data_IF_172668707440
#
_entry.id   IF_172668707440
#
_cell.length_a   1.000
_cell.length_b   1.000
_cell.length_c   1.000
_cell.angle_alpha   90.00
_cell.angle_beta   90.00
_cell.angle_gamma   90.00
#
_symmetry.space_group_name_H-M   'P 1'
#
loop_
_entity.id
_entity.type
_entity.pdbx_description
1 polymer ?
#
# COMPACT_ATOMS: atom_id res chain seq x y z
N UNK A 1 42.99 51.25 20.52
CA UNK A 1 42.28 51.87 19.78
C UNK A 1 41.86 51.50 18.42
N UNK A 2 40.33 51.76 18.20
CA UNK A 2 39.50 51.25 16.97
C UNK A 2 39.06 50.17 16.98
N UNK A 3 37.67 50.11 17.56
CA UNK A 3 36.24 48.83 17.29
C UNK A 3 36.39 48.78 16.37
N UNK A 4 35.32 47.63 15.70
CA UNK A 4 34.53 47.89 14.75
C UNK A 4 33.65 46.13 14.92
N UNK A 5 32.62 46.85 15.58
CA UNK A 5 31.71 45.99 15.60
C UNK A 5 31.22 45.15 14.31
N UNK A 6 31.09 44.05 13.84
CA UNK A 6 30.63 43.43 12.97
C UNK A 6 28.70 43.03 13.04
N UNK A 7 27.74 43.88 13.22
CA UNK A 7 26.65 43.39 13.02
C UNK A 7 26.29 42.46 11.75
N UNK A 8 26.13 41.44 12.10
CA UNK A 8 25.60 39.99 11.33
C UNK A 8 24.05 39.97 11.17
N UNK A 9 23.86 41.07 10.10
CA UNK A 9 22.49 40.48 9.89
C UNK A 9 21.71 38.92 9.48
N UNK A 10 20.80 38.84 10.44
CA UNK A 10 20.16 37.12 9.52
C UNK A 10 18.95 37.58 9.12
N UNK A 11 19.17 37.45 7.92
CA UNK A 11 17.69 37.61 6.91
C UNK A 11 17.34 36.56 7.66
N UNK A 12 16.41 36.65 8.43
CA UNK A 12 15.12 35.87 8.49
C UNK A 12 14.34 35.42 6.75
N UNK A 13 14.18 34.96 5.98
CA UNK A 13 13.47 34.39 4.84
C UNK A 13 12.15 33.57 5.79
N UNK A 14 10.99 34.52 6.01
CA UNK A 14 10.06 33.87 5.96
C UNK A 14 9.65 33.32 4.83
N UNK A 15 9.63 32.08 4.86
CA UNK A 15 8.49 31.05 3.96
C UNK A 15 7.19 31.42 4.26
N UNK A 16 6.72 32.21 3.81
CA UNK A 16 5.01 32.14 3.58
C UNK A 16 4.14 31.25 2.87
N UNK A 17 4.23 29.74 3.98
CA UNK A 17 3.21 28.89 3.11
C UNK A 17 2.24 29.86 2.35
N UNK A 18 2.03 29.99 1.69
CA UNK A 18 0.77 30.15 1.21
C UNK A 18 -0.45 28.89 1.30
N UNK A 19 -0.87 28.85 2.36
CA UNK A 19 -1.88 28.02 2.96
C UNK A 19 -3.53 28.54 1.78
N UNK A 20 -3.71 27.60 0.68
CA UNK A 20 -4.89 27.97 0.33
C UNK A 20 -5.74 27.74 1.19
N UNK A 21 -6.45 28.23 1.61
CA UNK A 21 -7.64 28.26 2.49
C UNK A 21 -8.85 27.15 1.32
N UNK A 22 -8.89 25.97 2.04
CA UNK A 22 -9.58 25.92 0.80
C UNK A 22 -11.24 25.84 1.36
N UNK A 23 -11.88 26.32 0.02
CA UNK A 23 -13.02 27.16 -0.21
C UNK A 23 -13.80 26.21 0.87
N UNK A 24 -14.78 26.53 1.80
CA UNK A 24 -15.66 25.97 2.74
C UNK A 24 -16.97 26.20 1.84
N UNK A 25 -17.99 24.57 1.53
CA UNK A 25 -19.14 25.06 1.01
C UNK A 25 -20.05 24.04 1.94
N UNK A 26 -21.59 24.44 1.73
CA UNK A 26 -22.60 24.00 2.34
C UNK A 26 -22.76 22.83 1.83
N UNK A 27 -23.19 21.18 2.40
CA UNK A 27 -23.91 20.11 2.21
C UNK A 27 -25.16 20.08 2.18
N UNK A 28 -26.38 19.66 1.49
CA UNK A 28 -27.74 19.47 2.10
C UNK A 28 -27.84 18.10 1.68
N UNK A 29 -28.26 17.20 2.55
CA UNK A 29 -28.81 16.24 2.87
C UNK A 29 -30.19 15.96 3.24
N UNK A 30 -31.02 15.23 2.29
CA UNK A 30 -32.39 14.68 2.64
C UNK A 30 -32.67 13.41 2.41
N UNK A 31 -32.90 12.39 2.93
CA UNK A 31 -33.49 11.23 3.18
C UNK A 31 -34.34 10.13 4.14
N UNK A 32 -34.59 9.30 3.07
CA UNK A 32 -34.67 8.18 4.17
C UNK A 32 -34.18 7.27 4.77
N UNK A 33 -34.71 6.20 5.98
CA UNK A 33 -34.09 5.35 6.40
C UNK A 33 -34.39 4.42 7.23
N UNK A 34 -34.31 2.83 7.39
CA UNK A 34 -35.19 2.19 8.07
C UNK A 34 -35.31 2.68 9.35
N UNK A 35 -36.69 2.41 9.69
CA UNK A 35 -37.77 3.19 11.17
C UNK A 35 -36.73 2.78 12.76
N UNK A 36 -36.06 1.56 12.22
CA UNK A 36 -35.07 0.94 13.64
C UNK A 36 -33.87 2.48 13.86
N UNK A 37 -33.49 2.95 12.69
CA UNK A 37 -32.46 4.12 12.76
C UNK A 37 -32.82 5.46 13.63
N UNK A 38 -31.91 5.62 14.55
CA UNK A 38 -32.54 6.84 14.96
C UNK A 38 -31.72 8.21 15.05
N UNK A 39 -30.43 7.82 14.62
CA UNK A 39 -29.36 9.25 13.71
C UNK A 39 -28.65 8.65 12.87
N UNK A 40 -28.35 9.33 12.07
CA UNK A 40 -27.42 9.87 11.02
C UNK A 40 -26.57 10.38 11.00
N UNK A 41 -25.12 10.22 10.25
CA UNK A 41 -23.95 10.55 10.92
C UNK A 41 -23.52 11.04 9.25
N UNK A 42 -22.69 12.12 9.41
CA UNK A 42 -22.00 12.69 8.59
C UNK A 42 -20.56 12.48 8.81
N UNK A 43 -19.42 11.77 8.19
CA UNK A 43 -18.18 11.76 8.65
C UNK A 43 -17.01 12.50 7.14
N UNK A 44 -15.94 12.68 8.32
CA UNK A 44 -15.18 13.09 7.32
C UNK A 44 -13.84 11.72 6.62
N UNK A 45 -13.44 11.30 5.43
CA UNK A 45 -12.73 10.45 5.20
C UNK A 45 -11.90 10.78 4.57
N UNK A 46 -11.67 11.92 4.06
CA UNK A 46 -10.47 12.73 3.78
C UNK A 46 -8.97 12.20 4.59
N UNK A 47 -9.31 12.31 5.72
CA UNK A 47 -8.13 11.57 6.69
C UNK A 47 -7.87 10.00 6.65
N UNK A 48 -6.21 10.20 7.29
CA UNK A 48 -6.51 8.61 8.15
C UNK A 48 -6.78 7.96 8.78
N UNK A 49 -8.24 8.45 9.32
CA UNK A 49 -9.07 8.54 10.49
C UNK A 49 -10.36 9.02 10.19
N UNK A 50 -11.51 8.20 9.77
CA UNK A 50 -12.58 8.47 9.40
C UNK A 50 -13.58 9.28 10.68
N UNK A 51 -14.07 10.74 10.86
CA UNK A 51 -14.28 11.47 11.92
C UNK A 51 -15.51 11.68 11.46
N UNK A 52 -16.51 12.13 12.61
CA UNK A 52 -17.88 12.19 12.46
C UNK A 52 -17.38 13.62 12.59
N UNK A 53 -18.19 14.44 11.50
CA UNK A 53 -18.23 15.93 11.46
C UNK A 53 -19.73 16.41 11.55
N UNK A 54 -20.72 15.56 11.31
CA UNK A 54 -22.36 16.04 11.40
C UNK A 54 -23.02 14.60 12.22
N UNK A 55 -24.07 15.31 12.48
CA UNK A 55 -25.15 13.99 13.00
C UNK A 55 -26.48 14.87 12.76
N UNK A 56 -27.52 14.08 12.71
CA UNK A 56 -29.24 14.54 12.43
C UNK A 56 -29.88 13.15 13.23
N UNK A 57 -30.85 13.88 13.74
CA UNK A 57 -31.80 12.82 14.39
C UNK A 57 -33.09 12.02 13.35
N UNK A 58 -33.02 11.38 13.39
CA UNK A 58 -34.28 10.90 12.16
C UNK A 58 -35.77 10.73 12.84
N UNK A 59 -36.64 11.36 12.28
CA UNK A 59 -37.80 11.20 12.85
C UNK A 59 -38.85 10.59 11.54
N UNK A 60 -39.59 8.90 12.31
CA UNK A 60 -40.69 8.20 10.98
C UNK A 60 -39.61 8.02 10.25
N UNK A 61 -38.11 7.72 10.12
CA UNK A 61 -37.46 7.09 8.82
C UNK A 61 -37.12 8.19 8.08
N UNK A 62 -37.42 9.82 8.72
CA UNK A 62 -36.71 10.55 7.78
C UNK A 62 -35.53 11.40 8.39
N UNK A 63 -34.83 12.15 7.29
CA UNK A 63 -33.94 13.15 8.11
C UNK A 63 -32.87 14.09 7.25
N UNK A 64 -33.04 15.21 7.66
CA UNK A 64 -32.63 16.24 6.84
C UNK A 64 -30.93 16.80 7.70
N UNK A 65 -29.72 16.89 7.38
CA UNK A 65 -28.43 17.29 7.71
C UNK A 65 -27.86 18.60 6.73
N UNK A 66 -28.02 19.56 7.07
CA UNK A 66 -27.04 20.67 6.71
C UNK A 66 -25.95 21.04 6.88
N UNK A 67 -24.78 21.12 6.91
CA UNK A 67 -23.42 21.65 7.02
C UNK A 67 -22.45 21.86 6.54
N UNK A 68 -21.36 22.10 6.74
CA UNK A 68 -20.12 22.69 6.03
C UNK A 68 -18.79 21.82 6.31
N UNK A 69 -18.30 21.59 4.97
CA UNK A 69 -16.91 20.96 4.98
C UNK A 69 -16.41 21.81 3.49
N UNK A 70 -15.26 21.40 3.20
CA UNK A 70 -14.31 21.80 2.63
C UNK A 70 -14.61 21.54 0.97
N UNK A 71 -14.99 22.20 0.06
CA UNK A 71 -15.14 21.98 -1.22
C UNK A 71 -14.57 21.02 -2.32
N UNK A 72 -15.76 19.41 -2.27
CA UNK A 72 -14.75 18.61 -3.62
C UNK A 72 -14.27 17.57 -2.33
N UNK A 73 -14.84 17.74 -0.41
CA UNK A 73 -14.30 16.88 -0.16
C UNK A 73 -15.22 15.45 0.14
N UNK A 74 -14.34 14.28 0.20
CA UNK A 74 -14.69 13.10 0.37
C UNK A 74 -15.35 12.79 1.78
N UNK A 75 -17.08 12.42 1.61
CA UNK A 75 -17.71 12.61 2.76
C UNK A 75 -18.56 11.32 2.90
N UNK A 76 -18.37 10.36 3.72
CA UNK A 76 -19.33 9.17 4.41
C UNK A 76 -20.33 9.31 4.73
N UNK A 77 -21.67 9.12 4.35
CA UNK A 77 -23.21 8.72 5.18
C UNK A 77 -23.38 7.68 5.66
N UNK A 78 -23.68 7.76 6.99
CA UNK A 78 -23.78 6.12 7.93
C UNK A 78 -24.79 6.23 8.79
N UNK A 79 -25.30 5.48 8.78
CA UNK A 79 -26.30 4.95 10.01
C UNK A 79 -25.11 4.23 11.56
N UNK A 80 -24.19 3.57 10.89
CA UNK A 80 -23.87 2.65 12.05
C UNK A 80 -21.99 2.93 12.64
N UNK A 81 -21.84 4.34 11.76
CA UNK A 81 -20.29 4.89 11.68
C UNK A 81 -19.24 3.92 11.30
N UNK A 82 -19.78 2.77 10.25
CA UNK A 82 -18.63 1.42 9.84
C UNK A 82 -18.89 1.70 8.74
N UNK A 83 -20.28 1.46 7.75
CA UNK A 83 -21.04 1.35 6.56
C UNK A 83 -20.80 2.62 6.18
N UNK A 84 -20.60 3.32 5.48
CA UNK A 84 -20.82 4.36 4.57
C UNK A 84 -20.58 4.67 3.11
N UNK A 85 -22.49 5.41 2.64
CA UNK A 85 -22.31 5.66 1.48
C UNK A 85 -21.32 6.92 1.21
N UNK A 86 -20.61 6.85 0.51
CA UNK A 86 -19.18 7.92 -0.49
C UNK A 86 -19.99 9.01 -0.99
N UNK A 87 -19.84 10.33 -0.60
CA UNK A 87 -20.20 11.50 -1.63
C UNK A 87 -18.73 12.25 -1.62
N UNK A 88 -19.05 13.32 -2.53
CA UNK A 88 -17.82 14.26 -2.63
C UNK A 88 -18.86 15.49 -1.99
N UNK A 89 -18.63 16.48 -1.59
CA UNK A 89 -19.14 18.10 -1.06
C UNK A 89 -18.98 19.23 -2.16
N UNK A 90 -19.53 18.81 -3.38
CA UNK A 90 -19.55 19.71 -4.63
C UNK A 90 -20.51 20.94 -4.42
N UNK A 91 -21.38 20.88 -3.01
CA UNK A 91 -22.23 21.92 -2.89
C UNK A 91 -23.74 21.87 -3.44
N UNK A 92 -23.81 20.66 -3.66
CA UNK A 92 -25.15 20.59 -4.56
C UNK A 92 -25.97 19.48 -3.57
N UNK A 93 -27.35 19.75 -3.42
CA UNK A 93 -28.08 18.87 -2.72
C UNK A 93 -28.23 17.54 -2.87
N UNK A 94 -27.90 16.73 -2.18
CA UNK A 94 -28.41 15.33 -1.85
C UNK A 94 -29.57 14.40 -1.34
N UNK A 95 -30.24 13.46 -2.50
CA UNK A 95 -31.06 12.86 -1.92
C UNK A 95 -30.80 11.86 -1.37
N UNK A 96 -30.84 10.86 -0.26
CA UNK A 96 -30.63 9.41 0.72
C UNK A 96 -31.30 8.77 0.76
N UNK A 97 -31.42 7.03 0.07
CA UNK A 97 -32.12 6.30 0.13
C UNK A 97 -31.38 5.25 1.34
N UNK A 98 -31.02 5.34 2.38
CA UNK A 98 -30.36 4.18 3.06
C UNK A 98 -30.97 2.99 3.22
N UNK A 99 -32.18 2.78 3.22
CA UNK A 99 -32.61 1.13 3.17
C UNK A 99 -32.28 0.51 1.54
N UNK A 100 -32.18 1.61 0.68
CA UNK A 100 -31.88 0.99 -0.43
C UNK A 100 -30.53 1.18 -1.25
N UNK A 101 -29.73 1.79 -0.21
CA UNK A 101 -28.13 2.28 -0.42
C UNK A 101 -27.84 3.33 -1.50
N UNK A 102 -29.02 4.47 -1.91
CA UNK A 102 -28.98 5.20 -2.95
C UNK A 102 -28.59 6.67 -2.48
N UNK A 103 -27.49 7.39 -2.86
CA UNK A 103 -27.66 8.60 -3.01
C UNK A 103 -27.71 9.53 -4.76
N UNK A 104 -28.59 10.35 -4.63
CA UNK A 104 -28.89 11.10 -5.96
C UNK A 104 -28.19 12.44 -5.52
N UNK A 105 -27.22 12.92 -6.88
CA UNK A 105 -26.79 14.76 -5.67
C UNK A 105 -26.57 14.99 -7.34
N UNK A 106 -25.28 15.85 -7.77
CA UNK A 106 -24.52 16.07 -9.09
C UNK A 106 -24.59 14.48 -9.49
N UNK A 107 -24.14 14.80 -11.16
CA UNK A 107 -23.61 14.09 -11.84
C UNK A 107 -22.48 13.25 -11.58
N UNK A 108 -21.60 14.07 -10.99
CA UNK A 108 -20.67 13.47 -10.45
C UNK A 108 -20.97 12.13 -9.21
N UNK A 109 -21.75 12.73 -8.12
CA UNK A 109 -22.26 12.16 -6.98
C UNK A 109 -23.18 10.69 -7.17
N UNK A 110 -24.35 10.96 -8.56
CA UNK A 110 -24.87 10.03 -8.96
C UNK A 110 -24.46 9.17 -9.48
N UNK A 111 -23.00 8.84 -10.53
CA UNK A 111 -22.14 8.18 -10.75
C UNK A 111 -21.55 7.43 -10.32
N UNK A 112 -20.99 7.81 -8.99
CA UNK A 112 -20.07 7.65 -7.80
C UNK A 112 -20.89 6.91 -7.20
N UNK A 113 -22.00 6.64 -6.25
CA UNK A 113 -22.96 5.66 -6.04
C UNK A 113 -23.32 4.80 -6.77
N UNK A 114 -23.63 5.12 -7.93
CA UNK A 114 -24.00 3.94 -9.31
C UNK A 114 -22.11 2.89 -8.95
N UNK A 115 -21.50 3.25 -8.80
CA UNK A 115 -20.40 2.06 -8.92
C UNK A 115 -20.20 1.58 -7.36
N UNK A 116 -20.58 2.88 -6.44
CA UNK A 116 -20.24 1.98 -5.06
C UNK A 116 -21.58 0.88 -4.95
N UNK A 117 -22.17 1.31 -5.54
CA UNK A 117 -23.89 -0.02 -5.49
C UNK A 117 -23.05 -1.73 -6.59
N UNK A 118 -21.97 -0.85 -7.28
CA UNK A 118 -21.67 -2.09 -8.18
C UNK A 118 -20.37 -3.00 -7.23
N UNK A 119 -19.64 -2.31 -6.36
CA UNK A 119 -19.13 -2.43 -5.71
C UNK A 119 -19.40 -3.78 -4.62
N UNK A 120 -20.97 -2.42 -4.03
CA UNK A 120 -21.32 -4.12 -3.07
C UNK A 120 -22.04 -5.26 -3.63
N UNK A 121 -22.65 -5.14 -4.89
CA UNK A 121 -23.03 -6.38 -5.71
C UNK A 121 -21.63 -7.48 -5.81
N UNK A 122 -20.84 -6.72 -6.03
CA UNK A 122 -19.38 -7.80 -6.64
C UNK A 122 -18.57 -8.35 -5.21
N UNK A 123 -18.57 -7.46 -4.38
CA UNK A 123 -18.35 -8.01 -3.05
C UNK A 123 -19.06 -8.45 -2.24
N UNK A 124 -20.52 -9.43 -2.43
CA UNK A 124 -21.79 -10.36 -2.01
C UNK A 124 -20.75 -11.31 -1.94
N UNK A 125 -20.65 -11.91 -0.57
CA UNK A 125 -19.82 -12.74 0.41
C UNK A 125 -18.30 -12.77 0.49
N UNK A 126 -17.73 -11.37 0.68
CA UNK A 126 -16.79 -11.41 1.46
C UNK A 126 -17.07 -11.54 2.76
N UNK A 127 -18.27 -10.73 3.61
CA UNK A 127 -18.62 -10.56 4.91
C UNK A 127 -18.87 -11.63 5.74
N UNK A 128 -19.68 -12.80 4.74
CA UNK A 128 -19.41 -14.24 5.71
C UNK A 128 -18.43 -14.98 5.41
N UNK A 129 -17.19 -14.78 4.28
CA UNK A 129 -16.17 -15.00 4.47
C UNK A 129 -15.34 -14.26 6.07
N UNK A 130 -14.94 -12.75 6.25
CA UNK A 130 -14.63 -12.28 6.95
C UNK A 130 -15.01 -12.93 8.26
N UNK A 131 -16.90 -13.49 8.86
CA UNK A 131 -17.11 -13.50 9.85
C UNK A 131 -16.75 -14.90 9.95
N UNK A 132 -16.00 -15.47 8.73
CA UNK A 132 -15.87 -17.02 9.17
C UNK A 132 -14.07 -17.19 9.87
N UNK A 133 -13.54 -16.10 9.22
CA UNK A 133 -12.13 -15.81 9.69
C UNK A 133 -12.36 -15.00 11.01
N UNK A 134 -13.33 -14.44 11.65
CA UNK A 134 -12.96 -13.55 12.73
C UNK A 134 -13.22 -15.15 13.97
N UNK A 135 -14.53 -16.01 13.73
CA UNK A 135 -14.85 -16.99 14.44
C UNK A 135 -13.71 -17.71 14.32
N UNK A 136 -12.69 -18.15 13.31
CA UNK A 136 -11.73 -19.13 13.53
C UNK A 136 -11.01 -18.52 14.64
N UNK A 137 -10.68 -16.93 14.87
CA UNK A 137 -9.61 -16.54 15.85
C UNK A 137 -10.58 -16.10 17.32
N UNK A 138 -11.67 -16.51 16.81
CA UNK A 138 -12.49 -16.27 18.91
C UNK A 138 -12.96 -17.63 18.71
N UNK A 139 -12.68 -19.18 18.03
CA UNK A 139 -12.96 -20.31 18.47
C UNK A 139 -11.87 -21.02 19.79
N UNK A 140 -11.93 -20.91 21.02
CA UNK A 140 -11.65 -21.59 21.68
C UNK A 140 -11.31 -23.49 21.53
N UNK A 141 -10.07 -23.75 21.93
CA UNK A 141 -9.68 -24.90 21.29
C UNK A 141 -9.13 -25.71 20.20
N UNK A 142 -9.25 -24.85 19.43
CA UNK A 142 -8.29 -25.09 17.98
C UNK A 142 -6.92 -24.89 18.28
N UNK A 143 -6.33 -25.77 17.84
CA UNK A 143 -4.96 -25.77 17.65
C UNK A 143 -3.81 -24.83 16.61
N UNK A 144 -2.93 -24.52 16.61
CA UNK A 144 -2.56 -22.97 15.69
C UNK A 144 -2.17 -23.70 14.75
N UNK A 145 -2.01 -24.93 14.41
CA UNK A 145 -2.00 -25.85 12.85
C UNK A 145 -3.37 -25.88 12.15
N UNK A 146 -4.66 -26.31 13.11
CA UNK A 146 -6.10 -26.59 12.53
C UNK A 146 -6.66 -25.05 12.59
N UNK A 147 -5.80 -24.18 13.19
CA UNK A 147 -6.32 -22.94 12.39
C UNK A 147 -6.02 -22.57 10.94
N UNK A 148 -4.41 -22.96 10.79
CA UNK A 148 -3.73 -22.11 9.51
C UNK A 148 -4.41 -22.71 9.02
N UNK A 149 -5.34 -24.01 8.78
CA UNK A 149 -4.93 -25.12 7.66
C UNK A 149 -6.98 -24.49 7.36
N UNK A 150 -7.27 -23.84 8.42
CA UNK A 150 -8.97 -23.54 7.47
C UNK A 150 -8.99 -22.30 7.01
N UNK A 151 -8.04 -21.51 7.64
CA UNK A 151 -7.59 -19.96 7.13
C UNK A 151 -6.77 -20.44 5.65
N UNK A 152 -6.49 -21.34 5.11
CA UNK A 152 -5.54 -21.96 3.88
C UNK A 152 -6.70 -21.81 2.85
N UNK A 153 -7.96 -22.72 3.58
CA UNK A 153 -9.29 -23.14 2.86
C UNK A 153 -9.77 -21.95 2.32
N UNK A 154 -10.11 -20.96 3.27
CA UNK A 154 -10.83 -19.25 3.11
C UNK A 154 -9.90 -18.54 1.53
N UNK A 155 -8.48 -18.19 2.22
CA UNK A 155 -8.00 -17.22 1.63
C UNK A 155 -8.08 -17.21 0.32
N UNK A 156 -8.32 -18.13 -0.74
CA UNK A 156 -8.13 -18.55 -2.10
C UNK A 156 -9.88 -17.76 -2.18
N UNK A 157 -10.48 -18.29 -1.37
CA UNK A 157 -12.45 -17.81 -2.11
C UNK A 157 -12.07 -15.70 -1.73
N UNK A 158 -11.60 -15.88 -0.33
CA UNK A 158 -11.10 -14.19 -0.16
C UNK A 158 -10.68 -13.31 -1.63
N UNK A 159 -9.66 -13.97 -1.56
CA UNK A 159 -8.46 -13.56 -3.06
C UNK A 159 -9.11 -13.26 -4.24
N UNK A 160 -10.24 -14.18 -4.76
CA UNK A 160 -10.77 -14.46 -6.10
C UNK A 160 -12.01 -13.28 -5.74
N UNK A 161 -12.93 -12.78 -5.22
CA UNK A 161 -13.42 -11.97 -4.99
C UNK A 161 -12.50 -10.25 -4.83
N UNK A 162 -12.09 -10.58 -4.23
CA UNK A 162 -10.73 -9.14 -3.89
C UNK A 162 -10.27 -9.15 -5.58
N UNK A 163 -9.72 -9.65 -6.08
CA UNK A 163 -9.24 -9.76 -7.67
C UNK A 163 -10.28 -9.27 -8.13
N UNK A 164 -11.23 -9.81 -8.12
CA UNK A 164 -12.44 -8.66 -9.19
C UNK A 164 -13.39 -7.52 -8.58
N UNK A 165 -12.69 -7.06 -7.49
CA UNK A 165 -13.46 -6.14 -7.14
C UNK A 165 -11.78 -4.92 -7.50
N UNK A 166 -10.71 -5.42 -7.27
CA UNK A 166 -9.61 -4.53 -7.63
C UNK A 166 -9.80 -4.36 -9.05
N UNK A 167 -9.48 -5.47 -10.21
CA UNK A 167 -10.01 -5.35 -11.28
C UNK A 167 -10.94 -4.29 -11.87
N UNK A 168 -12.17 -4.37 -11.72
CA UNK A 168 -12.83 -3.13 -11.74
C UNK A 168 -13.12 -1.91 -11.25
N UNK A 169 -12.31 -1.85 -10.08
CA UNK A 169 -12.06 -0.34 -9.40
C UNK A 169 -10.84 0.01 -10.47
N UNK A 170 -9.76 -0.37 -10.91
CA UNK A 170 -9.13 -0.29 -11.98
C UNK A 170 -9.18 0.33 -13.25
N UNK A 171 -10.32 -0.47 -13.57
CA UNK A 171 -10.94 0.34 -14.83
C UNK A 171 -11.97 1.50 -14.54
N UNK A 172 -12.93 1.59 -13.77
CA UNK A 172 -14.10 2.70 -12.67
C UNK A 172 -11.99 3.72 -12.93
N UNK A 173 -11.47 4.12 -11.84
CA UNK A 173 -10.43 4.85 -11.96
C UNK A 173 -10.03 5.29 -13.28
N UNK A 174 -9.37 4.19 -14.20
CA UNK A 174 -9.26 4.57 -15.87
C UNK A 174 -10.18 5.29 -16.44
N UNK A 175 -11.83 4.87 -16.24
CA UNK A 175 -12.43 5.57 -17.22
C UNK A 175 -12.99 6.83 -16.53
N UNK A 176 -12.22 7.57 -15.33
CA UNK A 176 -12.73 8.78 -14.42
C UNK A 176 -11.30 9.63 -14.14
N UNK A 177 -10.28 9.46 -15.10
CA UNK A 177 -9.21 10.33 -14.81
C UNK A 177 -9.33 11.91 -14.37
N UNK A 178 -10.53 12.05 -15.45
CA UNK A 178 -11.01 13.67 -15.96
C UNK A 178 -11.70 14.12 -14.65
N UNK A 179 -12.37 13.74 -13.69
CA UNK A 179 -13.16 14.18 -12.60
C UNK A 179 -12.73 13.34 -11.22
N UNK A 180 -13.35 13.49 -9.91
CA UNK A 180 -12.43 13.05 -8.56
C UNK A 180 -12.78 11.61 -8.08
N UNK A 181 -13.91 11.01 -9.37
CA UNK A 181 -14.01 9.32 -8.61
C UNK A 181 -12.70 8.83 -8.27
N UNK A 182 -11.74 9.05 -9.06
CA UNK A 182 -10.24 7.96 -8.52
C UNK A 182 -10.23 8.21 -7.11
N UNK A 183 -10.46 9.01 -6.51
CA UNK A 183 -10.25 9.73 -5.04
C UNK A 183 -10.35 8.08 -4.13
N UNK A 184 -11.92 8.03 -4.61
CA UNK A 184 -12.92 7.09 -3.96
C UNK A 184 -11.81 5.51 -3.71
N UNK A 185 -11.51 5.06 -4.66
CA UNK A 185 -10.54 4.26 -5.26
C UNK A 185 -9.57 3.69 -5.56
N UNK A 186 -8.42 4.92 -5.61
CA UNK A 186 -6.85 4.34 -5.34
C UNK A 186 -6.45 3.86 -4.25
N UNK A 187 -6.97 4.37 -3.01
CA UNK A 187 -6.52 3.61 -2.07
C UNK A 187 -6.50 2.52 -1.86
N UNK A 188 -7.49 1.70 -2.40
CA UNK A 188 -8.04 0.31 -2.60
C UNK A 188 -6.68 -0.50 -2.98
N UNK A 189 -6.75 0.12 -4.70
CA UNK A 189 -5.68 -0.63 -5.86
C UNK A 189 -4.26 -0.62 -5.51
N UNK A 190 -4.20 0.38 -4.90
CA UNK A 190 -2.24 1.11 -5.27
C UNK A 190 -1.33 0.72 -4.81
N UNK A 191 -1.80 -0.43 -4.02
CA UNK A 191 -0.64 -1.40 -3.44
C UNK A 191 -0.33 -2.57 -4.04
N UNK A 192 -1.57 -2.99 -4.76
CA UNK A 192 -1.45 -4.02 -6.25
C UNK A 192 -0.44 -3.63 -7.16
N UNK A 193 -0.24 -2.64 -7.67
CA UNK A 193 0.16 -1.79 -9.30
C UNK A 193 1.68 -1.39 -9.09
N UNK A 194 2.55 -1.89 -10.53
CA UNK A 194 3.38 -1.87 -10.42
C UNK A 194 3.88 -0.05 -10.58
N UNK A 195 5.10 0.73 -10.52
CA UNK A 195 5.13 1.79 -10.41
C UNK A 195 4.49 2.70 -11.51
N UNK A 196 5.41 2.05 -13.06
CA UNK A 196 4.81 2.49 -14.49
C UNK A 196 3.26 3.26 -14.26
N UNK A 197 2.33 1.56 -14.04
CA UNK A 197 0.85 2.09 -13.57
C UNK A 197 0.80 3.41 -12.68
N UNK A 198 1.20 3.25 -11.22
CA UNK A 198 1.27 3.99 -10.60
C UNK A 198 1.54 5.84 -10.89
N UNK A 199 2.32 5.58 -11.84
CA UNK A 199 2.91 7.06 -12.32
C UNK A 199 1.75 7.88 -13.27
N UNK A 200 1.26 6.96 -14.00
CA UNK A 200 0.27 7.50 -15.18
C UNK A 200 -1.37 8.00 -14.62
N UNK A 201 -1.45 7.18 -13.26
CA UNK A 201 -2.61 7.29 -12.19
C UNK A 201 -2.40 8.51 -10.96
N UNK A 202 -1.17 8.74 -10.59
CA UNK A 202 -0.62 9.76 -10.17
C UNK A 202 -0.22 10.95 -10.70
N UNK A 203 -0.31 11.18 -12.13
CA UNK A 203 -0.10 13.11 -12.44
C UNK A 203 -0.25 13.89 -12.03
N UNK A 204 0.73 14.63 -11.87
CA UNK A 204 -0.18 15.76 -11.11
C UNK A 204 -0.97 16.72 -11.97
N UNK A 205 -1.07 16.59 -13.64
CA UNK A 205 -1.99 17.37 -14.17
C UNK A 205 -3.50 16.51 -13.91
N UNK A 206 -3.72 15.75 -13.35
CA UNK A 206 -5.00 15.03 -12.96
C UNK A 206 -5.98 15.77 -12.21
N UNK A 207 -7.12 15.89 -12.18
CA UNK A 207 -7.91 16.81 -11.84
C UNK A 207 -8.09 15.88 -9.96
N UNK A 208 -8.29 15.25 -9.80
CA UNK A 208 -8.15 14.83 -8.22
C UNK A 208 -6.18 14.53 -7.82
N UNK A 209 -5.44 14.80 -8.54
CA UNK A 209 -3.72 14.46 -7.84
C UNK A 209 -3.96 15.11 -6.60
N UNK A 210 -4.47 16.42 -6.58
CA UNK A 210 -4.16 17.25 -5.04
C UNK A 210 -5.09 17.11 -3.78
N UNK A 211 -5.78 15.98 -4.11
CA UNK A 211 -7.19 15.88 -2.95
C UNK A 211 -6.12 15.04 -2.23
N UNK A 212 -6.96 15.86 -0.58
CA UNK A 212 -5.97 15.25 0.51
C UNK A 212 -6.74 13.76 0.90
N UNK A 213 -7.62 13.10 0.82
CA UNK A 213 -7.29 11.95 0.69
C UNK A 213 -6.36 10.98 -0.04
N UNK A 214 -5.67 11.74 -0.91
CA UNK A 214 -4.57 10.47 -1.88
C UNK A 214 -3.51 10.83 -0.62
N UNK A 215 -2.87 11.59 0.20
CA UNK A 215 -2.00 12.10 1.03
C UNK A 215 -1.47 10.66 1.61
N UNK A 216 -1.80 9.77 1.62
CA UNK A 216 -1.17 7.85 1.94
C UNK A 216 -1.02 7.37 0.53
N UNK A 217 -1.75 7.71 -0.22
CA UNK A 217 -1.35 7.08 -1.47
C UNK A 217 -0.24 7.50 -2.18
N UNK A 218 -0.07 9.21 -2.00
CA UNK A 218 1.52 9.83 -2.52
C UNK A 218 2.60 9.08 -1.74
N UNK A 219 2.36 8.95 -0.50
CA UNK A 219 3.28 8.67 0.22
C UNK A 219 4.02 7.65 -0.28
N UNK A 220 3.14 6.45 -0.46
CA UNK A 220 3.67 5.09 -1.02
C UNK A 220 4.15 5.82 -2.63
N UNK A 221 3.59 6.09 -3.69
CA UNK A 221 4.07 6.68 -4.53
C UNK A 221 5.48 6.97 -4.27
N UNK A 222 5.62 8.01 -3.56
CA UNK A 222 7.15 8.67 -3.28
C UNK A 222 8.08 7.30 -2.87
N UNK A 223 8.02 6.63 -2.31
CA UNK A 223 8.52 5.39 -1.84
C UNK A 223 8.80 4.80 -3.05
N UNK A 224 7.87 4.27 -3.64
CA UNK A 224 8.22 3.12 -4.94
C UNK A 224 9.12 3.98 -5.73
N UNK A 225 8.69 5.55 -6.22
CA UNK A 225 9.45 6.30 -7.10
C UNK A 225 11.05 6.59 -6.96
N UNK A 226 11.42 6.59 -5.13
CA UNK A 226 12.54 6.35 -4.98
C UNK A 226 13.06 5.02 -5.50
N UNK A 227 12.27 4.24 -5.01
CA UNK A 227 12.99 1.83 -4.96
C UNK A 227 13.27 2.19 -6.54
N UNK A 228 12.03 2.62 -7.65
CA UNK A 228 12.11 2.76 -9.03
C UNK A 228 13.43 3.67 -9.68
N UNK A 229 13.90 4.73 -8.75
CA UNK A 229 14.95 5.16 -8.86
C UNK A 229 16.64 4.26 -9.28
N UNK A 230 16.71 3.60 -8.75
CA UNK A 230 17.67 2.85 -8.78
C UNK A 230 17.77 1.68 -10.06
N UNK A 231 16.73 1.27 -10.47
CA UNK A 231 16.54 0.69 -11.60
C UNK A 231 17.60 1.45 -12.94
N UNK A 232 18.79 0.85 -13.47
CA UNK A 232 19.43 1.13 -14.41
C UNK A 232 20.86 2.18 -14.02
N UNK A 233 21.16 2.02 -12.65
CA UNK A 233 21.79 2.67 -11.69
C UNK A 233 22.76 1.32 -10.78
N UNK A 234 24.12 1.58 -10.58
CA UNK A 234 25.04 0.48 -10.09
C UNK A 234 24.66 0.20 -9.05
N UNK A 235 24.62 -0.86 -8.04
CA UNK A 235 24.34 -1.11 -7.41
C UNK A 235 25.26 -0.30 -6.26
N UNK A 236 24.90 -0.14 -5.06
CA UNK A 236 25.48 0.70 -3.99
C UNK A 236 26.91 -0.23 -3.48
N UNK A 237 27.88 -0.34 -3.11
CA UNK A 237 28.78 -1.66 -2.12
C UNK A 237 27.95 -0.59 -0.65
N UNK A 238 28.16 -2.37 0.23
CA UNK A 238 27.90 -1.82 1.57
C UNK A 238 28.23 -2.91 2.23
N UNK A 239 29.21 -2.95 3.76
CA UNK A 239 29.76 -3.81 4.53
C UNK A 239 28.77 -4.36 5.05
N UNK A 240 28.65 -5.68 5.52
CA UNK A 240 28.10 -6.58 6.37
C UNK A 240 28.63 -7.78 6.74
N UNK A 241 28.24 -8.28 7.96
CA UNK A 241 29.00 -9.84 8.15
C UNK A 241 28.16 -10.99 7.99
N UNK A 242 28.83 -11.84 7.40
CA UNK A 242 27.95 -13.62 7.18
C UNK A 242 27.90 -14.05 9.14
N UNK A 243 27.33 -15.36 9.02
CA UNK A 243 26.91 -15.77 10.47
C UNK A 243 28.04 -15.87 10.81
N UNK A 244 29.23 -16.11 10.52
CA UNK A 244 30.23 -16.50 11.65
C UNK A 244 31.24 -14.89 11.87
N UNK A 245 30.53 -13.17 11.83
CA UNK A 245 30.97 -12.42 11.57
C UNK A 245 31.88 -12.29 10.93
N UNK A 246 32.09 -12.67 9.78
CA UNK A 246 33.57 -12.19 8.91
C UNK A 246 32.94 -11.08 7.98
N UNK A 247 33.42 -9.93 7.92
CA UNK A 247 33.13 -8.77 7.14
C UNK A 247 32.78 -9.67 5.14
N UNK A 248 31.78 -8.89 4.63
CA UNK A 248 31.71 -9.15 2.91
C UNK A 248 31.15 -7.98 1.97
N UNK A 249 31.69 -7.54 1.38
CA UNK A 249 31.01 -6.61 0.64
C UNK A 249 30.47 -7.17 -0.44
N UNK A 250 29.14 -5.80 -1.13
CA UNK A 250 28.77 -6.43 -1.70
C UNK A 250 29.35 -6.99 -3.08
N UNK A 251 30.18 -5.66 -3.75
CA UNK A 251 31.26 -5.91 -4.56
C UNK A 251 31.71 -7.44 -4.72
N UNK A 252 32.02 -8.21 -3.71
CA UNK A 252 32.54 -9.56 -4.27
C UNK A 252 31.63 -10.73 -4.95
N UNK A 253 30.31 -10.28 -4.36
CA UNK A 253 29.34 -10.72 -5.53
C UNK A 253 28.86 -10.11 -6.88
N UNK A 254 28.17 -9.37 -7.29
CA UNK A 254 28.26 -7.94 -7.98
C UNK A 254 29.26 -7.40 -8.79
N UNK A 255 28.94 -7.44 -9.86
CA UNK A 255 29.46 -6.63 -11.11
C UNK A 255 30.77 -7.82 -11.53
N UNK A 256 30.75 -9.27 -11.28
CA UNK A 256 31.32 -9.84 -11.54
C UNK A 256 31.46 -11.05 -12.23
N UNK A 257 30.88 -10.61 -13.40
CA UNK A 257 30.04 -11.20 -14.68
C UNK A 257 28.66 -12.42 -14.46
N UNK A 258 28.44 -12.26 -13.30
CA UNK A 258 26.52 -12.81 -12.93
C UNK A 258 25.91 -12.19 -12.91
N UNK A 259 24.80 -12.20 -12.85
CA UNK A 259 23.12 -12.15 -12.46
C UNK A 259 23.34 -12.03 -11.03
N UNK A 260 22.95 -11.23 -9.94
CA UNK A 260 23.07 -11.04 -8.53
C UNK A 260 21.47 -11.03 -8.04
N UNK A 261 20.50 -11.70 -7.67
CA UNK A 261 19.73 -11.22 -6.57
C UNK A 261 20.17 -10.77 -5.26
N UNK A 262 20.05 -9.71 -4.98
CA UNK A 262 20.32 -8.96 -3.78
C UNK A 262 18.66 -9.35 -2.85
N UNK A 263 18.64 -9.73 -2.06
CA UNK A 263 17.20 -10.06 -1.26
C UNK A 263 17.08 -9.30 0.07
N UNK A 264 15.95 -8.87 0.54
CA UNK A 264 15.79 -8.15 1.50
C UNK A 264 14.87 -9.05 2.28
N UNK A 265 15.61 -9.92 3.49
CA UNK A 265 14.69 -10.63 4.31
C UNK A 265 15.01 -10.73 5.71
N UNK A 266 13.94 -11.08 7.11
CA UNK A 266 14.00 -11.46 8.06
C UNK A 266 13.51 -13.15 8.37
N UNK A 267 14.51 -13.29 8.97
CA UNK A 267 13.99 -14.83 10.13
C UNK A 267 12.32 -14.55 10.55
N UNK A 268 11.94 -13.72 11.15
CA UNK A 268 10.85 -13.23 11.56
C UNK A 268 9.67 -12.37 10.47
N UNK A 269 10.07 -12.79 8.88
CA UNK A 269 9.23 -11.90 8.30
C UNK A 269 8.20 -13.18 7.54
N UNK A 270 7.15 -13.16 8.15
CA UNK A 270 6.45 -14.59 7.43
C UNK A 270 5.84 -14.43 5.99
N UNK A 271 6.09 -13.60 5.46
CA UNK A 271 6.41 -13.43 3.70
C UNK A 271 7.27 -13.58 3.03
N UNK A 272 8.32 -12.87 3.43
CA UNK A 272 9.67 -13.62 3.41
C UNK A 272 9.91 -14.71 3.20
N UNK A 273 9.30 -15.23 4.19
CA UNK A 273 9.49 -17.16 4.34
C UNK A 273 8.70 -18.02 3.78
N UNK A 274 7.49 -17.39 3.44
CA UNK A 274 7.04 -18.14 2.48
C UNK A 274 7.05 -18.15 0.98
N UNK A 275 8.06 -16.68 0.85
CA UNK A 275 8.49 -16.94 -1.05
C UNK A 275 9.85 -18.04 -0.96
N UNK A 276 10.27 -17.76 0.25
CA UNK A 276 11.72 -18.70 0.55
C UNK A 276 11.48 -20.18 -0.94
N UNK A 277 10.76 -20.62 -0.83
CA UNK A 277 10.78 -21.41 -1.93
C UNK A 277 10.66 -21.72 -3.09
N UNK A 278 10.20 -20.27 -3.96
CA UNK A 278 10.28 -20.43 -4.98
C UNK A 278 11.63 -19.57 -5.18
N UNK A 279 12.62 -19.02 -4.42
CA UNK A 279 13.92 -18.21 -4.70
C UNK A 279 14.94 -19.09 -4.56
N UNK A 280 14.34 -20.15 -3.48
CA UNK A 280 15.47 -21.13 -3.61
C UNK A 280 15.36 -22.42 -5.22
N UNK A 281 13.87 -22.82 -5.18
CA UNK A 281 14.04 -23.67 -6.51
C UNK A 281 14.50 -22.78 -7.95
N UNK A 282 13.91 -21.63 -8.12
CA UNK A 282 14.77 -20.47 -8.98
C UNK A 282 16.66 -20.34 -8.67
N UNK A 283 17.11 -20.56 -7.93
CA UNK A 283 18.48 -20.71 -7.41
C UNK A 283 19.20 -21.99 -8.10
N UNK A 284 18.33 -23.16 -7.35
CA UNK A 284 18.51 -24.34 -7.90
C UNK A 284 18.76 -24.54 -9.26
N UNK A 285 17.90 -23.95 -10.44
CA UNK A 285 17.76 -24.13 -11.33
C UNK A 285 18.91 -23.37 -12.37
N UNK A 286 18.98 -21.95 -12.17
CA UNK A 286 19.77 -21.12 -12.38
C UNK A 286 21.58 -20.37 -11.86
N UNK A 287 21.94 -20.96 -10.74
CA UNK A 287 22.91 -21.01 -10.67
C UNK A 287 24.08 -21.74 -11.06
N UNK A 288 23.68 -22.73 -11.58
CA UNK A 288 25.03 -23.27 -12.09
C UNK A 288 25.42 -22.40 -13.59
N UNK A 289 24.27 -21.62 -13.76
CA UNK A 289 24.43 -20.80 -15.38
C UNK A 289 24.65 -19.61 -14.79
N UNK A 290 25.46 -19.30 -14.22
CA UNK A 290 25.68 -17.73 -13.34
C UNK A 290 24.61 -16.63 -12.53
N UNK A 291 23.95 -17.56 -11.84
CA UNK A 291 23.07 -16.92 -11.34
C UNK A 291 23.32 -16.48 -9.33
N UNK A 292 23.07 -15.97 -9.17
CA UNK A 292 23.66 -15.88 -7.71
C UNK A 292 22.70 -15.17 -6.70
N UNK A 293 22.83 -15.40 -5.27
CA UNK A 293 22.43 -14.57 -4.64
C UNK A 293 22.63 -14.20 -3.45
N UNK A 294 22.67 -12.76 -2.87
CA UNK A 294 23.04 -12.32 -1.35
C UNK A 294 22.08 -12.11 -0.90
N UNK A 295 21.47 -12.81 0.06
CA UNK A 295 20.52 -12.68 1.32
C UNK A 295 20.98 -11.44 2.21
N UNK A 296 20.58 -10.41 2.23
CA UNK A 296 20.63 -8.90 3.50
C UNK A 296 19.67 -8.99 4.23
N UNK A 297 20.03 -9.61 5.73
CA UNK A 297 18.74 -9.75 7.12
C UNK A 297 18.61 -8.34 7.19
N UNK A 298 17.31 -8.10 8.11
CA UNK A 298 17.03 -7.18 8.82
C UNK A 298 16.75 -7.70 10.37
N UNK A 299 17.16 -9.03 10.56
CA UNK A 299 17.49 -9.24 11.93
C UNK A 299 18.27 -8.77 12.90
N UNK A 300 17.67 -8.13 14.14
CA UNK A 300 18.62 -8.46 15.64
C UNK A 300 18.97 -9.21 16.41
N UNK A 301 18.88 -10.68 16.10
CA UNK A 301 19.16 -11.44 16.57
C UNK A 301 20.02 -12.81 16.20
N UNK A 302 20.97 -12.84 16.54
CA UNK A 302 22.14 -14.01 15.41
C UNK A 302 21.32 -14.93 15.33
N UNK A 303 20.92 -15.58 16.70
CA UNK A 303 20.78 -17.13 17.09
C UNK A 303 18.95 -17.38 16.30
N UNK A 304 18.47 -16.14 15.97
CA UNK A 304 17.33 -16.43 15.06
C UNK A 304 17.57 -16.47 13.58
N UNK A 305 18.46 -15.65 13.17
CA UNK A 305 18.99 -15.50 11.59
C UNK A 305 19.33 -16.49 11.61
N UNK A 306 20.63 -17.29 11.91
CA UNK A 306 21.37 -18.53 11.82
C UNK A 306 20.19 -19.46 11.85
N UNK A 307 19.16 -20.26 12.70
CA UNK A 307 18.34 -20.73 12.71
C UNK A 307 17.40 -20.96 11.68
N UNK A 308 17.21 -19.65 10.92
CA UNK A 308 15.98 -19.60 9.81
C UNK A 308 17.27 -19.80 8.28
N UNK A 309 18.29 -19.48 8.79
CA UNK A 309 19.22 -20.24 7.22
C UNK A 309 19.33 -21.56 7.46
N UNK A 310 19.41 -22.11 8.28
CA UNK A 310 19.41 -23.71 8.52
C UNK A 310 17.88 -24.24 8.22
N UNK A 311 17.34 -23.90 9.36
CA UNK A 311 16.07 -24.47 8.82
C UNK A 311 15.57 -24.29 7.32
N UNK A 312 15.48 -23.22 6.44
CA UNK A 312 15.23 -23.26 4.90
C UNK A 312 16.16 -23.41 4.02
N UNK A 313 17.58 -24.01 4.69
CA UNK A 313 18.20 -24.68 4.02
C UNK A 313 18.92 -23.28 2.53
N UNK A 314 19.08 -22.51 3.31
CA UNK A 314 19.42 -21.27 2.19
C UNK A 314 20.83 -21.19 1.85
N UNK A 315 21.27 -21.86 0.56
CA UNK A 315 22.57 -22.12 0.34
C UNK A 315 23.31 -20.94 -0.89
N UNK A 316 23.36 -19.85 -0.36
CA UNK A 316 23.60 -18.91 -0.77
C UNK A 316 24.36 -18.05 0.60
N UNK A 317 25.07 -16.87 0.47
CA UNK A 317 25.63 -15.62 1.31
C UNK A 317 24.70 -14.93 1.78
N UNK A 318 24.76 -15.14 2.84
CA UNK A 318 23.34 -14.23 3.95
C UNK A 318 24.63 -13.23 4.84
N UNK A 319 24.04 -12.31 4.96
CA UNK A 319 25.03 -11.01 5.42
C UNK A 319 23.68 -10.30 6.07
N UNK A 320 24.64 -9.36 7.13
CA UNK A 320 23.45 -8.67 8.53
C UNK A 320 24.70 -7.86 8.93
N UNK A 321 24.49 -6.48 9.70
CA UNK A 321 25.17 -5.87 10.71
C UNK A 321 24.17 -5.89 12.14
N UNK A 322 22.81 -7.16 11.80
CA UNK A 322 21.91 -7.08 13.27
C UNK A 322 21.68 -5.75 13.64
N UNK A 323 21.00 -4.68 13.20
CA UNK A 323 20.40 -3.44 13.17
C UNK A 323 18.87 -3.28 13.22
N UNK A 324 18.54 -4.94 12.54
CA UNK A 324 16.75 -4.33 12.42
C UNK A 324 16.57 -3.64 11.04
N UNK A 325 15.46 -2.79 11.69
CA UNK A 325 15.07 -1.60 10.10
C UNK A 325 16.58 -0.70 10.44
N UNK A 326 17.30 -0.31 11.21
CA UNK A 326 18.37 0.50 11.30
C UNK A 326 19.52 -0.45 10.49
N UNK A 327 19.74 -1.35 9.31
CA UNK A 327 20.48 -2.32 9.05
C UNK A 327 21.01 -0.64 7.83
N UNK A 328 22.55 -0.93 7.76
CA UNK A 328 23.27 -0.13 6.84
C UNK A 328 22.23 -0.54 5.02
N UNK A 329 21.77 -1.70 4.78
CA UNK A 329 21.28 -2.44 3.58
C UNK A 329 19.63 -1.43 3.61
N UNK A 330 19.02 -1.63 4.38
CA UNK A 330 17.58 -0.82 4.32
C UNK A 330 17.99 0.71 4.08
N UNK A 331 18.90 1.22 5.10
CA UNK A 331 19.26 2.93 4.88
C UNK A 331 19.94 3.26 3.62
N UNK A 332 20.66 2.29 2.91
CA UNK A 332 21.07 2.75 1.69
C UNK A 332 20.15 2.34 0.22
N UNK A 333 19.59 1.50 0.30
CA UNK A 333 18.56 0.87 -0.55
C UNK A 333 17.37 1.21 -0.60
N UNK A 334 16.99 2.08 0.81
CA UNK A 334 15.47 3.08 1.17
C UNK A 334 14.59 1.68 1.08
N UNK A 335 14.75 0.79 1.85
CA UNK A 335 14.11 -0.59 2.17
C UNK A 335 13.43 -0.04 3.16
N UNK A 336 11.36 -0.29 3.09
CA UNK A 336 10.77 0.22 4.46
C UNK A 336 9.65 -0.64 4.14
N UNK A 337 9.95 -1.77 3.76
CA UNK A 337 9.42 -3.00 4.14
C UNK A 337 10.08 -4.31 3.52
N UNK A 338 9.92 -5.79 3.62
CA UNK A 338 10.30 -6.59 3.63
C UNK A 338 9.12 -7.66 3.47
N UNK A 339 9.59 -8.67 2.15
CA UNK A 339 9.93 -9.36 1.76
C UNK A 339 10.55 -8.05 0.31
N UNK A 340 11.58 -7.43 -0.09
CA UNK A 340 12.25 -6.88 -0.65
C UNK A 340 12.97 -7.26 -1.80
N UNK A 341 13.52 -7.09 -3.33
CA UNK A 341 14.32 -7.42 -4.10
C UNK A 341 15.54 -6.80 -5.02
N UNK A 342 16.45 -6.57 -5.32
CA UNK A 342 17.03 -6.16 -6.29
C UNK A 342 17.84 -6.85 -7.07
N UNK A 343 17.68 -6.99 -8.60
CA UNK A 343 18.07 -7.81 -9.55
C UNK A 343 19.18 -7.05 -10.54
N UNK A 344 20.64 -7.49 -10.29
CA UNK A 344 21.73 -6.98 -11.04
C UNK A 344 22.39 -7.61 -11.95
N UNK A 345 22.85 -7.50 -13.04
CA UNK A 345 23.30 -7.47 -13.99
C UNK A 345 25.19 -7.71 -14.17
N UNK A 346 25.51 -8.52 -14.82
CA UNK A 346 26.62 -9.03 -14.44
C UNK A 346 27.79 -7.84 -14.78
N UNK A 347 27.51 -6.56 -14.93
CA UNK A 347 27.98 -5.30 -15.10
C UNK A 347 28.28 -4.38 -13.82
N UNK A 348 27.02 -5.29 -12.73
CA UNK A 348 26.71 -4.28 -11.69
C UNK A 348 25.47 -3.26 -12.03
N UNK A 349 24.98 -3.27 -12.70
CA UNK A 349 23.85 -2.08 -12.59
C UNK A 349 22.17 -3.20 -12.49
N UNK A 350 21.28 -2.56 -11.49
CA UNK A 350 20.12 -2.66 -11.34
C UNK A 350 19.03 -2.60 -12.41
N UNK A 351 18.82 -4.15 -12.73
CA UNK A 351 17.71 -4.26 -14.14
C UNK A 351 16.47 -4.60 -13.49
N UNK A 352 16.21 -4.85 -12.20
CA UNK A 352 14.84 -5.27 -11.88
C UNK A 352 14.61 -5.19 -10.48
N UNK A 353 13.26 -4.94 -9.65
CA UNK A 353 13.17 -4.69 -8.35
C UNK A 353 11.89 -6.03 -8.30
N UNK A 354 11.77 -6.31 -7.12
CA UNK A 354 10.57 -6.85 -6.48
C UNK A 354 10.52 -8.11 -6.78
N UNK A 355 11.14 -9.02 -7.95
CA UNK A 355 10.91 -9.66 -8.14
C UNK A 355 10.51 -11.36 -7.33
N UNK A 356 9.23 -11.18 -7.48
CA UNK A 356 8.29 -12.12 -6.62
C UNK A 356 7.69 -13.72 -7.25
N UNK A 357 7.32 -14.62 -6.37
CA UNK A 357 7.11 -15.18 -7.44
C UNK A 357 6.93 -15.69 -8.95
N UNK A 358 6.15 -15.98 -9.93
CA UNK A 358 6.32 -16.15 -10.96
C UNK A 358 7.43 -15.15 -11.74
N UNK A 359 6.91 -13.67 -11.45
CA UNK A 359 7.83 -12.78 -11.57
C UNK A 359 9.51 -13.22 -11.64
N UNK A 360 9.69 -13.74 -10.80
CA UNK A 360 11.21 -14.40 -10.89
C UNK A 360 11.52 -15.23 -11.56
N UNK A 361 10.88 -16.39 -11.76
CA UNK A 361 11.34 -17.46 -12.56
C UNK A 361 10.94 -16.67 -14.26
N UNK A 362 10.19 -16.03 -14.60
CA UNK A 362 9.91 -15.21 -15.44
C UNK A 362 10.95 -14.66 -15.78
N UNK A 363 11.47 -13.58 -15.61
CA UNK A 363 12.54 -12.68 -15.75
C UNK A 363 14.20 -13.70 -15.70
N UNK A 364 14.07 -14.61 -15.13
CA UNK A 364 15.21 -15.60 -15.29
C UNK A 364 15.21 -16.08 -16.35
N UNK A 365 14.22 -16.56 -16.73
CA UNK A 365 13.98 -17.24 -17.97
C UNK A 365 14.40 -16.50 -19.36
N UNK A 366 13.50 -15.23 -19.33
CA UNK A 366 13.98 -14.24 -19.93
C UNK A 366 15.30 -14.03 -20.11
N UNK A 367 16.25 -13.83 -19.54
CA UNK A 367 17.85 -13.95 -19.10
C UNK A 367 18.64 -14.96 -19.49
N UNK A 368 18.18 -16.43 -19.29
CA UNK A 368 19.15 -17.58 -19.19
C UNK A 368 18.41 -18.66 -20.44
N UNK A 369 17.01 -18.30 -21.25
CA UNK A 369 16.65 -18.98 -22.17
C UNK A 369 15.62 -20.02 -22.05
N UNK A 370 15.52 -20.78 -20.62
CA UNK A 370 14.96 -21.56 -20.23
C UNK A 370 14.17 -21.71 -18.98
#
# INVERSE_FOLDING_TARGET
MINKNFISTLAMTLFATVSFAQQSVEYRINGTCPASVKTIYVMDIDGSRPEVIDSAKVEAGKFAINGKSDKDALLGLTTTKKDYRIFFNDGKPITADLTNNVLKGSELNTKLNAYDREMDALGVGLEPLYQQVANLYNQEGLSKQERQNKLKELQPKIEAIDTKLNARKLEIIKANMDNLIPVAYLGDVIFGLEYNEMKDLLDDSRVYAKHPALNEVKRYYAIMAKKASFIGKKFVDIVENDVNGKPHKLSEYCGKGNYVLIDFWASWCGPCRGEMPNVKANYEKYHAKGFEIVGLSFDNKLEAWKKAIEDMQLGWINLSDLKGWQTIAGQTYGITSIPASFLVDPEGTIVALDLRGDKLGAKLKEIYGF
#
